data_IF_340453316728
#
_entry.id   IF_340453316728
#
_cell.length_a   1.000
_cell.length_b   1.000
_cell.length_c   1.000
_cell.angle_alpha   90.00
_cell.angle_beta   90.00
_cell.angle_gamma   90.00
#
_symmetry.space_group_name_H-M   'P 1'
#
loop_
_entity.id
_entity.type
_entity.pdbx_description
1 polymer ?
#
# COMPACT_ATOMS: atom_id res chain seq x y z
N UNK A 1 15.08 -14.25 -1.67
CA UNK A 1 15.22 -12.65 -2.24
C UNK A 1 13.85 -12.04 -1.63
N UNK A 2 13.93 -10.79 -1.12
CA UNK A 2 13.23 -9.37 -0.96
C UNK A 2 12.74 -9.19 -1.91
N UNK A 3 11.34 -9.02 -2.02
CA UNK A 3 10.29 -8.91 -3.40
C UNK A 3 10.69 -7.38 -3.36
N UNK A 4 10.42 -6.85 -4.59
CA UNK A 4 10.91 -5.80 -5.18
C UNK A 4 12.01 -4.95 -4.79
N UNK A 5 13.30 -5.83 -4.05
CA UNK A 5 14.92 -5.10 -4.09
C UNK A 5 14.75 -3.97 -4.70
N UNK A 6 15.06 -4.47 -6.01
CA UNK A 6 15.37 -3.03 -6.61
C UNK A 6 14.50 -1.38 -6.66
N UNK A 7 13.22 -1.58 -6.46
CA UNK A 7 12.57 -0.15 -6.19
C UNK A 7 13.37 0.04 -4.72
N UNK A 8 13.22 -1.06 -4.05
CA UNK A 8 13.63 -0.48 -2.63
C UNK A 8 15.44 0.41 -2.55
N UNK A 9 16.06 -0.41 -3.21
CA UNK A 9 17.38 0.19 -3.83
C UNK A 9 17.31 1.63 -3.94
N UNK A 10 16.66 1.63 -5.03
CA UNK A 10 16.07 3.27 -5.80
C UNK A 10 15.90 4.14 -4.75
N UNK A 11 14.45 3.90 -4.00
CA UNK A 11 14.30 4.99 -3.00
C UNK A 11 15.59 5.13 -2.24
N UNK A 12 16.06 4.43 -1.55
CA UNK A 12 17.07 4.48 -0.71
C UNK A 12 18.29 5.43 -1.38
N UNK A 13 18.43 5.08 -2.58
CA UNK A 13 19.40 6.19 -3.65
C UNK A 13 19.04 7.43 -3.87
N UNK A 14 17.34 7.64 -4.10
CA UNK A 14 16.95 9.00 -4.20
C UNK A 14 16.69 9.93 -2.84
N UNK A 15 16.43 9.23 -1.73
CA UNK A 15 16.18 9.71 -0.70
C UNK A 15 17.18 10.68 -0.03
N UNK A 16 18.30 10.84 0.04
CA UNK A 16 19.60 11.60 0.48
C UNK A 16 19.00 12.94 -0.22
N UNK A 17 18.95 13.00 -1.79
CA UNK A 17 19.00 13.96 -3.09
C UNK A 17 17.48 15.22 -2.56
N UNK A 18 16.26 13.85 -2.08
CA UNK A 18 15.46 14.54 -1.83
C UNK A 18 14.60 15.08 -0.22
N UNK A 19 15.42 14.85 0.29
CA UNK A 19 15.77 15.12 1.62
C UNK A 19 16.35 16.51 2.15
N UNK A 20 17.38 16.47 1.23
CA UNK A 20 18.06 17.86 1.17
C UNK A 20 17.31 19.31 0.27
N UNK A 21 16.77 18.46 -0.73
CA UNK A 21 15.95 19.39 -0.99
C UNK A 21 14.78 20.20 -0.31
N UNK A 22 14.10 19.36 0.11
CA UNK A 22 13.37 19.87 1.12
C UNK A 22 13.75 20.21 2.60
N UNK A 23 14.80 20.13 2.95
CA UNK A 23 15.47 20.89 4.15
C UNK A 23 15.61 22.50 3.53
N UNK A 24 16.46 22.37 2.37
CA UNK A 24 16.53 23.65 1.64
C UNK A 24 15.55 24.48 1.43
N UNK A 25 14.60 24.33 0.96
CA UNK A 25 13.05 24.90 1.10
C UNK A 25 12.24 25.39 2.25
N UNK A 26 12.70 24.47 3.49
CA UNK A 26 11.83 24.32 4.46
C UNK A 26 12.77 25.36 5.41
N UNK A 27 14.28 25.68 5.16
CA UNK A 27 15.24 26.17 6.11
C UNK A 27 15.13 26.02 7.32
N UNK A 28 14.83 24.38 7.98
CA UNK A 28 14.54 23.65 9.47
C UNK A 28 15.00 22.12 9.22
N UNK A 29 15.42 21.57 10.20
CA UNK A 29 15.38 20.14 10.58
C UNK A 29 14.15 19.52 10.38
N UNK A 30 14.42 18.39 9.86
CA UNK A 30 13.46 17.48 9.54
C UNK A 30 13.25 16.29 10.71
N UNK A 31 12.19 15.66 10.83
CA UNK A 31 12.20 14.60 11.43
C UNK A 31 11.89 13.30 10.45
N UNK A 32 11.99 12.52 11.02
CA UNK A 32 11.64 11.23 10.57
C UNK A 32 10.95 11.37 9.67
N UNK A 33 9.22 11.53 9.57
CA UNK A 33 8.54 10.73 9.35
C UNK A 33 8.51 12.28 8.30
N UNK A 34 8.94 13.62 8.32
CA UNK A 34 8.87 14.62 7.19
C UNK A 34 9.53 13.86 6.57
N UNK A 35 10.83 13.80 6.71
CA UNK A 35 11.97 13.15 5.82
C UNK A 35 11.43 12.28 4.77
N UNK A 36 10.71 10.93 5.12
CA UNK A 36 10.00 9.85 4.66
C UNK A 36 8.71 10.73 3.78
N UNK A 37 7.88 11.15 4.38
CA UNK A 37 6.70 11.90 3.42
C UNK A 37 7.60 12.75 2.47
N UNK A 38 8.48 13.62 2.73
CA UNK A 38 9.28 14.72 1.44
C UNK A 38 9.71 13.78 0.68
N UNK A 39 10.39 12.27 1.01
CA UNK A 39 10.88 11.80 -0.28
C UNK A 39 10.00 11.09 -0.78
N UNK A 40 8.45 10.61 -0.63
CA UNK A 40 7.80 10.44 -1.41
C UNK A 40 6.64 11.42 -2.17
N UNK A 41 6.76 12.56 -1.92
CA UNK A 41 5.74 13.91 -2.91
C UNK A 41 5.92 13.22 -4.32
N UNK A 42 4.76 13.24 -4.71
CA UNK A 42 4.09 12.83 -6.45
C UNK A 42 5.20 13.65 -7.10
N UNK A 43 5.08 13.47 -8.31
CA UNK A 43 6.27 14.28 -9.25
C UNK A 43 6.09 15.58 -9.53
N UNK A 44 4.53 15.68 -9.33
CA UNK A 44 4.01 17.00 -9.76
C UNK A 44 3.65 17.23 -8.12
N UNK A 45 3.99 17.12 -7.11
CA UNK A 45 3.76 18.09 -6.21
C UNK A 45 4.90 19.01 -5.51
N UNK A 46 4.72 20.03 -6.44
CA UNK A 46 5.89 21.16 -5.58
C UNK A 46 6.48 20.57 -3.87
N UNK A 47 7.70 21.16 -3.88
CA UNK A 47 8.23 21.20 -2.34
C UNK A 47 7.66 22.47 -2.08
N UNK A 48 7.12 22.95 -0.91
CA UNK A 48 6.37 23.64 0.13
C UNK A 48 6.58 23.08 1.17
N UNK A 49 6.47 24.35 2.35
CA UNK A 49 6.17 23.94 3.55
C UNK A 49 4.76 23.99 4.41
N UNK A 50 4.36 22.64 4.03
CA UNK A 50 2.85 21.89 4.55
C UNK A 50 2.91 22.09 5.50
N UNK A 51 1.76 22.82 6.10
CA UNK A 51 1.13 23.39 7.64
C UNK A 51 0.57 21.61 8.19
N UNK A 52 1.15 21.26 9.22
CA UNK A 52 0.32 20.27 10.15
C UNK A 52 -0.62 20.33 10.03
N UNK A 53 -1.38 19.36 9.68
CA UNK A 53 -2.96 18.92 10.31
C UNK A 53 -3.87 20.12 9.16
N UNK A 54 -3.08 20.43 8.42
CA UNK A 54 -3.84 21.50 7.36
C UNK A 54 -3.96 21.47 5.93
N UNK A 55 -2.10 21.27 5.43
CA UNK A 55 -2.42 20.74 4.15
C UNK A 55 -2.59 19.91 3.93
N UNK A 56 -3.29 19.79 2.43
CA UNK A 56 -2.88 18.42 1.71
C UNK A 56 -2.35 18.03 1.13
N UNK A 57 -1.34 17.40 0.84
CA UNK A 57 -0.41 16.65 -0.45
C UNK A 57 0.04 15.85 -0.86
N UNK A 58 0.32 15.57 -1.82
CA UNK A 58 0.14 14.22 -2.61
C UNK A 58 1.29 13.76 -2.68
N UNK A 59 1.30 12.38 -2.28
CA UNK A 59 2.01 11.30 -2.00
C UNK A 59 2.10 10.55 -3.47
N UNK A 60 2.83 9.94 -3.72
CA UNK A 60 3.45 8.89 -4.62
C UNK A 60 3.85 7.05 -2.90
N UNK A 61 2.38 6.35 -2.82
CA UNK A 61 3.04 5.55 -1.90
C UNK A 61 3.47 4.35 -3.11
N UNK A 62 4.63 3.87 -2.51
CA UNK A 62 5.49 2.27 -3.09
C UNK A 62 4.65 0.76 -3.16
N UNK A 63 3.19 0.73 -2.36
CA UNK A 63 2.94 0.09 -2.30
C UNK A 63 1.97 0.04 -1.37
N UNK A 64 1.02 -0.67 -1.70
CA UNK A 64 -0.51 -1.44 -1.04
C UNK A 64 -0.76 -2.49 -0.94
N UNK A 65 -1.01 -2.77 0.51
CA UNK A 65 -1.75 -3.85 1.31
C UNK A 65 -3.26 -3.41 2.19
N UNK A 66 -4.19 -4.61 1.77
CA UNK A 66 -5.43 -4.85 2.06
C UNK A 66 -5.57 -6.66 2.34
N UNK A 67 -6.26 -5.94 3.50
CA UNK A 67 -6.80 -7.36 3.84
C UNK A 67 -8.20 -7.53 3.70
N UNK A 68 -8.66 -9.20 4.02
CA UNK A 68 -9.77 -9.79 3.07
C UNK A 68 -10.83 -8.76 3.43
N UNK A 69 -11.38 -8.14 4.80
CA UNK A 69 -12.28 -7.72 4.97
C UNK A 69 -12.48 -6.04 3.88
N UNK A 70 -11.37 -5.62 3.92
CA UNK A 70 -11.44 -4.48 3.12
C UNK A 70 -11.24 -4.15 1.66
N UNK A 71 -10.77 -5.77 1.25
CA UNK A 71 -9.60 -5.98 0.32
C UNK A 71 -10.85 -6.59 -0.61
N UNK A 72 -12.68 -6.87 -0.40
CA UNK A 72 -13.67 -7.00 -1.09
C UNK A 72 -13.81 -5.51 -1.85
N UNK A 73 -14.14 -4.88 -1.68
CA UNK A 73 -14.82 -3.52 -1.63
C UNK A 73 -13.81 -2.92 -2.56
N UNK A 74 -12.35 -2.61 -1.82
CA UNK A 74 -11.62 -2.03 -2.93
C UNK A 74 -11.31 -2.47 -4.18
N UNK A 75 -11.11 -3.66 -4.29
CA UNK A 75 -11.18 -4.54 -5.62
C UNK A 75 -12.49 -4.51 -6.44
N UNK A 76 -13.65 -4.14 -6.00
CA UNK A 76 -14.55 -4.08 -6.70
C UNK A 76 -14.98 -2.88 -7.73
N UNK A 77 -14.29 -1.81 -6.37
CA UNK A 77 -14.09 -0.11 -7.04
C UNK A 77 -13.13 -0.33 -8.23
N UNK A 78 -11.59 -0.68 -7.62
CA UNK A 78 -10.70 -1.00 -8.91
C UNK A 78 -11.51 -1.41 -10.08
N UNK A 79 -11.93 -2.48 -10.15
CA UNK A 79 -12.54 -3.11 -11.71
C UNK A 79 -13.35 -2.33 -11.92
N UNK A 80 -14.07 -1.71 -11.40
CA UNK A 80 -15.42 -0.23 -12.49
C UNK A 80 -14.28 0.51 -12.67
N UNK A 81 -12.86 0.55 -11.97
CA UNK A 81 -11.87 1.94 -12.55
C UNK A 81 -11.99 1.78 -14.10
N UNK A 82 -11.86 0.05 -14.73
CA UNK A 82 -11.34 0.33 -15.83
C UNK A 82 -9.75 0.02 -16.08
N UNK A 83 -8.99 -0.13 -15.05
CA UNK A 83 -8.02 0.00 -14.82
C UNK A 83 -7.05 -1.85 -15.32
N UNK A 84 -6.40 -1.64 -16.32
CA UNK A 84 -6.19 -2.95 -16.60
C UNK A 84 -5.34 -3.82 -15.55
N UNK A 85 -4.25 -2.94 -14.77
CA UNK A 85 -3.50 -3.97 -13.75
C UNK A 85 -3.12 -2.75 -12.59
N UNK A 86 -2.76 -2.97 -11.59
CA UNK A 86 -2.64 -2.09 -10.38
C UNK A 86 -1.05 -1.80 -10.64
N UNK A 87 -1.28 -0.59 -10.25
CA UNK A 87 -0.14 0.32 -10.76
C UNK A 87 1.33 0.71 -9.75
N UNK A 88 1.30 0.02 -8.63
CA UNK A 88 2.19 -0.25 -7.69
C UNK A 88 2.04 -1.88 -7.25
N UNK A 89 3.42 -2.51 -6.49
CA UNK A 89 3.53 -3.85 -5.78
C UNK A 89 1.88 -3.75 -4.49
N UNK A 90 0.66 -4.71 -4.73
CA UNK A 90 -0.13 -4.75 -4.22
C UNK A 90 -0.67 -6.04 -3.93
N UNK A 91 -1.04 -6.15 -2.40
CA UNK A 91 -0.85 -7.51 -1.76
C UNK A 91 -2.56 -7.34 -0.97
N UNK A 92 -3.23 -8.73 -1.34
CA UNK A 92 -4.69 -9.32 -0.10
C UNK A 92 -4.01 -9.81 0.67
N UNK A 93 -3.89 -9.76 1.86
CA UNK A 93 -4.27 -10.34 2.92
C UNK A 93 -5.50 -11.30 3.54
N UNK A 94 -5.36 -12.80 3.44
CA UNK A 94 -6.54 -13.76 4.10
C UNK A 94 -6.58 -13.83 5.34
N UNK A 95 -7.01 -12.56 6.57
CA UNK A 95 -6.94 -13.14 7.82
C UNK A 95 -7.98 -12.64 8.86
N UNK A 96 -9.05 -11.89 8.62
CA UNK A 96 -10.40 -11.43 9.23
C UNK A 96 -11.21 -12.58 8.91
N UNK A 97 -11.20 -13.14 7.96
CA UNK A 97 -12.62 -14.37 7.75
C UNK A 97 -12.21 -15.81 8.59
N UNK A 98 -11.21 -15.55 9.38
CA UNK A 98 -11.22 -16.59 10.14
C UNK A 98 -11.27 -16.65 11.39
N UNK A 99 -12.75 -17.50 12.27
CA UNK A 99 -13.04 -17.19 13.35
C UNK A 99 -12.46 -18.11 14.06
N UNK A 100 -11.87 -17.66 14.93
CA UNK A 100 -11.24 -18.66 16.37
C UNK A 100 -12.32 -19.12 17.54
N UNK A 101 -12.73 -20.47 17.07
CA UNK A 101 -13.62 -21.27 17.89
C UNK A 101 -13.05 -22.32 18.69
N UNK A 102 -12.20 -23.49 17.35
CA UNK A 102 -11.92 -25.13 18.24
C UNK A 102 -10.40 -24.61 18.35
N UNK A 103 -9.71 -25.07 17.19
CA UNK A 103 -8.35 -24.49 17.35
C UNK A 103 -8.19 -24.04 15.79
N UNK A 104 -6.76 -23.94 15.73
CA UNK A 104 -6.36 -22.74 14.88
C UNK A 104 -6.13 -23.75 13.10
N UNK A 105 -6.10 -25.32 13.38
CA UNK A 105 -6.31 -26.06 11.90
C UNK A 105 -7.82 -26.59 11.63
N UNK A 106 -8.38 -27.03 12.65
CA UNK A 106 -10.28 -27.10 12.03
C UNK A 106 -10.61 -25.89 11.87
N UNK A 107 -10.00 -24.38 12.56
CA UNK A 107 -10.86 -23.20 12.41
C UNK A 107 -10.29 -22.61 10.58
N UNK A 108 -9.31 -23.02 10.21
CA UNK A 108 -8.90 -22.18 9.09
C UNK A 108 -9.65 -23.57 7.86
N UNK A 109 -10.05 -25.13 8.29
CA UNK A 109 -10.54 -25.30 7.16
C UNK A 109 -11.86 -25.42 7.50
N UNK A 110 -12.68 -24.80 8.06
CA UNK A 110 -13.54 -24.86 8.41
C UNK A 110 -13.84 -22.90 7.81
N UNK A 111 -13.16 -22.07 7.68
CA UNK A 111 -13.18 -20.94 6.96
C UNK A 111 -13.00 -20.65 5.55
N UNK A 112 -11.81 -21.88 5.24
CA UNK A 112 -12.04 -22.08 3.66
C UNK A 112 -13.20 -22.75 3.30
N UNK A 113 -13.72 -23.46 3.95
CA UNK A 113 -15.17 -24.05 3.16
C UNK A 113 -15.84 -22.55 3.59
N UNK A 114 -16.51 -22.13 4.67
CA UNK A 114 -17.11 -20.94 4.67
C UNK A 114 -17.29 -19.57 4.04
N UNK A 115 -16.01 -19.11 3.96
CA UNK A 115 -15.63 -18.16 3.32
C UNK A 115 -14.91 -18.30 1.51
N UNK A 116 -15.21 -19.52 1.36
CA UNK A 116 -14.75 -19.96 -0.15
C UNK A 116 -15.17 -19.21 -1.39
N UNK A 117 -16.09 -18.38 -1.23
CA UNK A 117 -16.66 -17.68 -2.19
C UNK A 117 -16.36 -16.17 -2.07
N UNK A 118 -15.53 -15.39 -1.29
CA UNK A 118 -14.86 -14.98 -1.15
C UNK A 118 -13.38 -14.69 -1.47
N UNK A 119 -12.69 -15.87 -1.24
CA UNK A 119 -11.48 -16.54 -1.13
C UNK A 119 -11.16 -16.69 -2.69
N UNK A 120 -12.59 -17.50 -3.41
CA UNK A 120 -12.61 -17.43 -4.88
C UNK A 120 -12.15 -15.93 -5.64
N UNK A 121 -12.84 -15.62 -5.00
CA UNK A 121 -13.20 -13.89 -5.29
C UNK A 121 -11.88 -13.16 -5.49
N UNK A 122 -11.41 -13.31 -4.38
CA UNK A 122 -10.07 -12.13 -4.33
C UNK A 122 -8.95 -13.20 -4.59
N UNK A 123 -8.86 -14.25 -4.89
CA UNK A 123 -7.76 -14.92 -5.89
C UNK A 123 -7.95 -14.43 -7.29
N UNK A 124 -8.60 -14.82 -7.66
CA UNK A 124 -9.05 -14.63 -8.89
C UNK A 124 -8.88 -13.52 -9.68
N UNK A 125 -9.76 -12.28 -8.96
CA UNK A 125 -9.03 -10.65 -9.08
C UNK A 125 -7.92 -10.34 -8.95
N UNK A 126 -6.77 -10.90 -7.79
CA UNK A 126 -5.74 -10.55 -7.78
C UNK A 126 -5.07 -11.01 -8.73
N UNK A 127 -4.79 -12.21 -9.34
CA UNK A 127 -4.38 -13.05 -10.23
C UNK A 127 -4.92 -12.27 -11.65
N UNK A 128 -6.11 -11.77 -11.44
CA UNK A 128 -6.43 -10.89 -13.04
C UNK A 128 -5.47 -9.38 -12.82
N UNK A 129 -5.53 -9.07 -11.89
CA UNK A 129 -5.06 -7.56 -11.66
C UNK A 129 -3.52 -7.28 -11.71
N UNK A 130 -2.90 -8.22 -10.80
CA UNK A 130 -1.45 -8.75 -10.48
C UNK A 130 -0.98 -8.20 -9.12
N UNK A 131 -2.07 -8.57 -8.53
CA UNK A 131 -1.93 -8.58 -7.11
C UNK A 131 -0.75 -9.82 -6.48
#
# INVERSE_FOLDING_TARGET
MAFDIEMIKKVYAEMPSKVDAARKVLGRPLTLSEKILFAHLHADQKVANFERGKSYVDFAPDRVAMQDATAQMALLQFMQAGRPKVAVPSTVHCDHLIMAKHEGKEDLAFATTESKEVFDFLASVSNKYGL
#
